data_IF_095828824104
#
_entry.id   IF_095828824104
#
_cell.length_a   1.000
_cell.length_b   1.000
_cell.length_c   1.000
_cell.angle_alpha   90.00
_cell.angle_beta   90.00
_cell.angle_gamma   90.00
#
_symmetry.space_group_name_H-M   'P 1'
#
loop_
_entity.id
_entity.type
_entity.pdbx_description
1 polymer ?
#
# COMPACT_ATOMS: atom_id res chain seq x y z
N UNK A 1 -8.99 -5.82 7.45
CA UNK A 1 -9.75 -6.19 6.82
C UNK A 1 -9.54 -6.25 5.49
N UNK A 2 -9.21 -7.61 4.34
CA UNK A 2 -9.23 -7.12 3.42
C UNK A 2 -10.56 -7.75 2.17
N UNK A 3 -11.56 -7.81 3.15
CA UNK A 3 -12.95 -8.32 2.42
C UNK A 3 -13.79 -7.12 1.35
N UNK A 4 -13.35 -6.28 1.78
CA UNK A 4 -13.05 -4.63 0.13
C UNK A 4 -12.58 -5.35 -0.92
N UNK A 5 -11.55 -5.93 -0.77
CA UNK A 5 -10.65 -6.15 -2.58
C UNK A 5 -11.48 -7.34 -2.74
N UNK A 6 -12.19 -8.35 -2.00
CA UNK A 6 -12.70 -9.34 -2.86
C UNK A 6 -14.19 -9.04 -3.16
N UNK A 7 -15.10 -8.02 -2.46
CA UNK A 7 -16.31 -7.50 -2.45
C UNK A 7 -16.29 -6.41 -3.67
N UNK A 8 -15.49 -5.59 -3.56
CA UNK A 8 -15.48 -4.19 -4.69
C UNK A 8 -14.33 -4.24 -5.51
N UNK A 9 -13.38 -4.22 -4.96
CA UNK A 9 -12.10 -4.37 -5.87
C UNK A 9 -12.13 -5.44 -7.32
N UNK A 10 -12.35 -6.97 -6.03
CA UNK A 10 -12.51 -7.73 -7.54
C UNK A 10 -13.86 -8.11 -8.03
N UNK A 11 -15.06 -8.09 -7.24
CA UNK A 11 -16.49 -7.73 -7.50
C UNK A 11 -16.55 -9.06 -7.76
N UNK A 12 -16.35 -10.35 -6.82
CA UNK A 12 -16.95 -11.70 -6.93
C UNK A 12 -18.30 -11.63 -6.28
N UNK A 13 -18.77 -12.71 -7.44
CA UNK A 13 -20.55 -13.12 -7.20
C UNK A 13 -20.45 -13.46 -5.97
N UNK A 14 -21.95 -13.01 -5.38
CA UNK A 14 -21.72 -13.21 -4.14
C UNK A 14 -21.31 -12.59 -3.38
N UNK A 15 -20.08 -12.16 -3.07
CA UNK A 15 -19.06 -12.42 -2.11
C UNK A 15 -19.97 -12.02 -0.37
N UNK A 16 -20.72 -11.13 -0.39
CA UNK A 16 -20.99 -9.89 0.91
C UNK A 16 -22.12 -10.86 1.41
N UNK A 17 -22.69 -11.51 0.26
CA UNK A 17 -23.63 -12.69 0.76
C UNK A 17 -23.62 -13.44 1.01
N UNK A 18 -22.53 -14.20 1.20
CA UNK A 18 -21.75 -15.13 1.92
C UNK A 18 -20.97 -15.15 2.61
N UNK A 19 -20.35 -13.78 2.68
CA UNK A 19 -19.51 -12.91 4.00
C UNK A 19 -20.67 -12.95 5.19
N UNK A 20 -21.84 -12.53 4.86
CA UNK A 20 -22.81 -11.91 5.98
C UNK A 20 -24.02 -13.52 6.26
N UNK A 21 -23.86 -14.44 5.92
CA UNK A 21 -24.21 -15.80 6.35
C UNK A 21 -25.70 -15.70 5.33
N UNK A 22 -26.04 -14.83 4.52
CA UNK A 22 -27.36 -15.06 4.03
C UNK A 22 -27.61 -15.89 2.98
N UNK A 23 -26.08 -16.46 2.02
CA UNK A 23 -25.99 -17.15 1.45
C UNK A 23 -24.97 -18.59 1.59
N UNK A 24 -25.16 -19.64 0.82
CA UNK A 24 -24.40 -20.14 1.51
C UNK A 24 -22.93 -20.28 0.64
N UNK A 25 -21.70 -21.08 0.90
CA UNK A 25 -20.47 -21.12 0.97
C UNK A 25 -20.70 -21.35 -0.68
N UNK A 26 -21.23 -22.23 -1.32
CA UNK A 26 -20.84 -22.97 -2.28
C UNK A 26 -21.72 -21.89 -3.54
N UNK A 27 -22.15 -21.18 -2.89
CA UNK A 27 -22.77 -20.22 -3.65
C UNK A 27 -22.00 -18.55 -4.37
N UNK A 28 -20.65 -18.98 -3.21
CA UNK A 28 -19.95 -18.18 -4.14
C UNK A 28 -19.36 -17.85 -5.09
N UNK A 29 -18.87 -17.00 -5.97
CA UNK A 29 -18.32 -16.78 -7.12
C UNK A 29 -16.64 -17.48 -6.83
N UNK A 30 -16.01 -18.47 -5.97
CA UNK A 30 -14.87 -19.04 -6.76
C UNK A 30 -14.90 -20.44 -6.17
N UNK A 31 -14.61 -21.09 -7.18
CA UNK A 31 -15.01 -22.86 -6.95
C UNK A 31 -13.32 -23.20 -7.46
N UNK A 32 -12.98 -24.52 -6.73
CA UNK A 32 -11.53 -25.31 -7.72
C UNK A 32 -12.76 -26.06 -8.81
N UNK A 33 -12.18 -26.02 -9.85
CA UNK A 33 -12.33 -27.28 -10.70
C UNK A 33 -11.91 -28.81 -10.82
N UNK A 34 -10.79 -28.23 -10.41
CA UNK A 34 -9.71 -29.69 -10.32
C UNK A 34 -8.68 -29.11 -9.38
N UNK A 35 -7.50 -29.68 -9.02
CA UNK A 35 -6.26 -29.54 -8.01
C UNK A 35 -5.54 -28.24 -8.40
N UNK A 36 -5.66 -28.39 -9.59
CA UNK A 36 -4.85 -27.26 -9.92
C UNK A 36 -5.59 -26.01 -10.91
N UNK A 37 -6.82 -25.90 -10.72
CA UNK A 37 -7.63 -24.74 -11.53
C UNK A 37 -8.52 -24.33 -10.76
N UNK A 38 -8.64 -23.18 -10.43
CA UNK A 38 -9.53 -22.03 -9.92
C UNK A 38 -10.28 -21.09 -11.15
N UNK A 39 -11.95 -21.73 -10.94
CA UNK A 39 -12.63 -20.21 -11.63
C UNK A 39 -13.18 -19.32 -10.57
N UNK A 40 -12.92 -18.66 -10.90
CA UNK A 40 -13.50 -17.01 -10.19
C UNK A 40 -14.30 -16.26 -11.51
N UNK A 41 -15.45 -16.26 -10.77
CA UNK A 41 -16.86 -15.67 -11.24
C UNK A 41 -16.85 -13.82 -10.70
N UNK A 42 -17.47 -12.97 -11.52
CA UNK A 42 -17.19 -11.45 -10.65
C UNK A 42 -18.77 -11.16 -11.14
N UNK A 43 -19.39 -10.30 -10.18
CA UNK A 43 -20.67 -9.64 -10.72
C UNK A 43 -21.03 -9.26 -12.35
N UNK A 44 -19.74 -8.28 -12.50
CA UNK A 44 -19.53 -7.57 -13.71
C UNK A 44 -18.23 -7.86 -14.39
N UNK A 45 -17.97 -7.36 -15.86
CA UNK A 45 -16.81 -7.39 -16.48
C UNK A 45 -15.74 -6.49 -15.75
N UNK A 46 -14.55 -7.11 -15.38
CA UNK A 46 -13.53 -6.65 -14.57
C UNK A 46 -12.14 -6.76 -15.51
N UNK A 47 -11.98 -5.99 -16.41
CA UNK A 47 -10.90 -6.40 -17.26
C UNK A 47 -9.06 -6.07 -16.49
N UNK A 48 -9.33 -5.54 -15.29
CA UNK A 48 -8.27 -5.35 -14.33
C UNK A 48 -8.00 -6.37 -13.54
N UNK A 49 -8.65 -7.53 -13.05
CA UNK A 49 -9.44 -8.85 -12.45
C UNK A 49 -7.50 -9.67 -12.21
N UNK A 50 -6.60 -9.49 -12.95
CA UNK A 50 -5.54 -10.15 -12.96
C UNK A 50 -4.59 -9.00 -12.34
N UNK A 51 -4.74 -7.91 -12.05
CA UNK A 51 -3.76 -6.88 -11.14
C UNK A 51 -4.34 -7.03 -9.53
N UNK A 52 -5.92 -7.27 -9.41
CA UNK A 52 -6.15 -7.38 -8.16
C UNK A 52 -5.85 -8.99 -7.66
N UNK A 53 -5.43 -10.19 -8.38
CA UNK A 53 -5.16 -11.07 -7.80
C UNK A 53 -3.62 -11.13 -7.30
N UNK A 54 -2.43 -10.46 -7.57
CA UNK A 54 -1.51 -9.84 -7.14
C UNK A 54 -1.69 -9.62 -5.71
N UNK A 55 -2.60 -9.15 -4.95
CA UNK A 55 -3.12 -8.81 -3.62
C UNK A 55 -3.85 -10.09 -2.79
N UNK A 56 -3.90 -11.08 -4.06
CA UNK A 56 -4.48 -12.33 -3.26
C UNK A 56 -3.20 -13.08 -2.12
N UNK A 57 -3.65 -13.36 -1.01
CA UNK A 57 -2.55 -14.56 -0.21
C UNK A 57 -3.40 -15.97 -0.16
N UNK A 58 -3.11 -16.45 -0.49
CA UNK A 58 -3.43 -18.11 -0.50
C UNK A 58 -3.03 -18.36 1.01
N UNK A 59 -4.10 -19.07 1.35
CA UNK A 59 -3.83 -19.82 2.59
C UNK A 59 -3.50 -21.43 2.41
N UNK A 60 -2.30 -21.90 2.78
CA UNK A 60 -2.28 -23.88 2.96
C UNK A 60 -3.27 -24.48 3.25
N UNK A 61 -4.04 -25.00 2.81
CA UNK A 61 -5.49 -25.94 3.05
C UNK A 61 -4.60 -26.84 4.66
N UNK A 62 -3.69 -27.75 3.78
CA UNK A 62 -3.09 -28.41 4.84
C UNK A 62 -2.58 -27.98 6.22
N UNK A 63 -2.11 -26.67 5.79
CA UNK A 63 -1.11 -26.32 7.32
C UNK A 63 -2.84 -25.58 8.19
N UNK A 64 -3.60 -24.77 7.57
CA UNK A 64 -5.13 -24.77 8.27
C UNK A 64 -5.67 -25.64 8.50
N UNK A 65 -5.88 -26.94 8.24
CA UNK A 65 -6.53 -27.97 8.95
C UNK A 65 -6.11 -28.20 9.75
N UNK A 66 -4.67 -28.33 9.96
CA UNK A 66 -3.65 -28.68 11.35
C UNK A 66 -3.77 -27.74 12.25
N UNK A 67 -4.20 -26.21 12.21
CA UNK A 67 -3.58 -25.25 13.30
C UNK A 67 -4.77 -24.72 13.76
N UNK A 68 -5.58 -24.84 12.22
CA UNK A 68 -7.40 -23.66 12.75
C UNK A 68 -6.52 -22.17 13.37
N UNK A 69 -6.94 -21.97 13.96
CA UNK A 69 -7.36 -20.41 14.14
C UNK A 69 -5.94 -20.05 15.00
N UNK A 70 -4.85 -21.23 15.09
CA UNK A 70 -2.96 -20.96 15.19
C UNK A 70 -2.31 -20.73 13.64
N UNK A 71 -2.97 -20.54 12.81
CA UNK A 71 -2.40 -20.69 11.83
C UNK A 71 -1.90 -19.61 11.68
N UNK A 72 -0.69 -19.28 11.47
CA UNK A 72 0.28 -18.04 11.32
C UNK A 72 0.32 -17.36 12.60
N UNK A 73 0.07 -17.69 13.76
CA UNK A 73 -0.05 -17.26 15.05
C UNK A 73 1.81 -17.18 15.47
N UNK A 74 2.35 -18.10 15.04
CA UNK A 74 3.77 -17.55 15.48
C UNK A 74 4.69 -18.99 14.50
N UNK A 75 5.79 -18.49 14.90
CA UNK A 75 6.95 -19.37 13.51
C UNK A 75 6.64 -20.95 13.13
N UNK A 76 6.25 -21.99 14.20
CA UNK A 76 5.53 -23.03 13.70
C UNK A 76 4.84 -23.59 13.01
N UNK A 77 3.58 -22.42 12.82
CA UNK A 77 2.31 -22.26 12.71
C UNK A 77 1.96 -21.46 11.17
N UNK A 78 2.83 -20.63 10.78
CA UNK A 78 3.50 -20.53 9.59
C UNK A 78 4.18 -20.54 8.27
N UNK A 79 3.72 -21.17 7.51
CA UNK A 79 4.44 -21.85 6.44
C UNK A 79 4.57 -20.68 5.59
N UNK A 80 5.99 -20.85 4.42
CA UNK A 80 6.10 -20.17 3.78
C UNK A 80 6.31 -20.86 2.65
N UNK A 81 6.46 -20.31 1.16
CA UNK A 81 6.67 -21.20 0.07
C UNK A 81 7.66 -19.93 -0.83
N UNK A 82 8.47 -19.10 -0.20
CA UNK A 82 9.17 -17.94 -0.71
C UNK A 82 10.46 -18.59 -0.03
N UNK A 83 11.55 -17.39 -1.17
CA UNK A 83 12.89 -18.47 -0.49
C UNK A 83 13.76 -18.31 0.73
N UNK A 84 12.89 -17.40 1.85
CA UNK A 84 13.13 -16.69 2.98
C UNK A 84 11.83 -17.72 3.82
N UNK A 85 12.32 -18.21 5.27
CA UNK A 85 11.26 -18.94 6.14
C UNK A 85 11.45 -18.09 7.36
N UNK A 86 10.56 -17.40 8.47
CA UNK A 86 10.80 -17.27 9.37
C UNK A 86 11.85 -18.33 10.39
N UNK A 87 12.53 -17.64 10.81
CA UNK A 87 13.34 -18.39 12.14
C UNK A 87 13.15 -18.01 13.84
N UNK A 88 12.96 -16.80 13.65
CA UNK A 88 11.96 -16.25 15.02
C UNK A 88 11.25 -14.83 14.71
N UNK A 89 10.27 -15.03 15.86
CA UNK A 89 9.56 -13.79 15.68
C UNK A 89 9.71 -13.16 17.07
N UNK A 90 9.94 -12.05 17.71
CA UNK A 90 9.88 -11.55 18.94
C UNK A 90 8.56 -10.65 18.66
N UNK A 91 8.04 -11.16 19.89
CA UNK A 91 6.38 -10.39 19.99
C UNK A 91 6.37 -9.21 20.64
N UNK A 92 7.13 -9.10 21.15
CA UNK A 92 6.66 -7.63 22.31
C UNK A 92 7.71 -6.98 21.71
N UNK A 93 8.57 -6.67 20.28
CA UNK A 93 9.27 -5.95 20.04
C UNK A 93 9.23 -5.45 18.07
N UNK A 94 8.20 -7.08 18.42
CA UNK A 94 7.87 -7.28 16.62
C UNK A 94 8.84 -7.69 15.81
N UNK A 95 10.34 -7.98 16.86
CA UNK A 95 11.51 -8.39 15.39
C UNK A 95 11.42 -9.08 15.01
N UNK A 96 11.40 -9.64 13.77
CA UNK A 96 11.44 -10.84 12.93
C UNK A 96 12.95 -11.08 12.52
N UNK A 97 13.24 -12.46 12.10
CA UNK A 97 14.49 -12.98 11.83
C UNK A 97 14.16 -14.05 10.44
N UNK A 98 14.62 -14.25 9.49
CA UNK A 98 13.89 -14.73 8.25
C UNK A 98 15.62 -15.50 7.92
N UNK A 99 15.68 -16.37 7.52
CA UNK A 99 16.91 -17.83 7.00
C UNK A 99 16.02 -17.72 5.59
N UNK A 100 17.57 -18.31 4.66
CA UNK A 100 16.97 -19.09 3.38
C UNK A 100 16.09 -20.52 3.49
N UNK A 101 15.15 -20.63 2.60
CA UNK A 101 14.04 -21.67 2.55
C UNK A 101 15.03 -22.69 1.80
N UNK A 102 15.43 -23.60 2.57
CA UNK A 102 16.02 -24.81 1.98
C UNK A 102 15.24 -25.49 0.65
N UNK A 103 13.73 -25.54 0.50
CA UNK A 103 13.29 -26.01 -0.20
C UNK A 103 12.73 -24.92 -1.19
N UNK A 104 12.62 -24.01 -1.27
CA UNK A 104 12.51 -22.90 -2.52
C UNK A 104 13.72 -23.19 -3.46
N UNK A 105 12.32 -23.53 -4.67
CA UNK A 105 12.60 -24.02 -6.52
C UNK A 105 12.20 -22.85 -6.93
N UNK A 106 11.96 -21.62 -6.69
CA UNK A 106 11.37 -20.95 -7.65
C UNK A 106 12.23 -19.95 -7.94
N UNK A 107 12.10 -19.03 -9.04
CA UNK A 107 12.72 -18.55 -9.81
C UNK A 107 13.78 -17.41 -8.98
N UNK A 108 13.43 -16.81 -8.22
CA UNK A 108 14.10 -16.05 -7.39
C UNK A 108 14.63 -16.54 -5.83
N UNK A 109 15.57 -17.48 -5.97
CA UNK A 109 16.23 -17.99 -5.14
C UNK A 109 17.05 -16.34 -4.00
N UNK A 110 17.24 -16.94 -2.42
CA UNK A 110 17.97 -15.86 -1.79
C UNK A 110 19.45 -16.01 -1.73
N UNK A 111 19.65 -14.42 -1.98
CA UNK A 111 20.91 -14.82 -2.44
C UNK A 111 22.14 -13.94 -1.17
N UNK A 112 21.71 -13.72 -0.20
CA UNK A 112 21.49 -13.67 1.40
C UNK A 112 21.42 -14.77 1.82
N UNK A 113 21.87 -15.51 3.34
CA UNK A 113 21.49 -16.12 3.88
C UNK A 113 20.63 -15.71 5.31
N UNK A 114 20.59 -14.46 5.67
CA UNK A 114 19.53 -14.05 6.76
C UNK A 114 19.31 -12.99 6.87
N UNK A 115 18.09 -12.32 6.98
CA UNK A 115 17.48 -11.20 7.02
C UNK A 115 16.73 -11.21 8.61
N UNK A 116 17.28 -9.44 8.81
CA UNK A 116 16.48 -9.47 10.46
C UNK A 116 15.83 -7.58 10.44
N UNK A 117 14.27 -8.51 10.55
CA UNK A 117 13.58 -6.83 10.34
C UNK A 117 13.57 -6.46 11.88
N UNK A 118 13.97 -5.22 12.13
CA UNK A 118 13.62 -4.74 13.36
C UNK A 118 12.51 -3.27 13.07
N UNK A 119 11.74 -3.38 14.04
CA UNK A 119 10.78 -2.22 13.39
C UNK A 119 10.98 -1.24 14.94
N UNK A 120 11.94 -1.84 15.85
CA UNK A 120 12.28 -0.37 16.53
C UNK A 120 13.33 0.67 16.66
N UNK A 121 14.22 0.28 15.43
CA UNK A 121 14.55 1.44 14.50
C UNK A 121 14.15 1.73 13.35
N UNK A 122 12.68 1.47 12.90
CA UNK A 122 11.73 1.65 11.56
C UNK A 122 11.66 3.11 11.59
N UNK A 123 11.68 3.38 12.24
CA UNK A 123 11.60 5.50 11.91
C UNK A 123 13.13 6.01 11.68
N UNK A 124 12.90 7.24 10.43
CA UNK A 124 14.04 7.43 10.26
C UNK A 124 14.97 7.86 11.22
N UNK A 125 14.35 8.89 12.15
CA UNK A 125 15.64 9.30 13.20
C UNK A 125 15.93 8.60 14.12
N UNK A 126 15.80 7.26 13.72
CA UNK A 126 16.20 5.80 14.94
C UNK A 126 16.87 5.11 13.73
N UNK A 127 16.97 4.94 12.47
CA UNK A 127 17.27 3.97 11.63
C UNK A 127 18.34 4.61 11.24
N UNK A 128 18.33 5.70 10.71
CA UNK A 128 19.68 6.03 10.05
C UNK A 128 20.92 6.63 10.35
N UNK A 129 20.65 7.07 12.38
CA UNK A 129 22.12 6.85 13.11
C UNK A 129 22.46 5.47 12.87
N UNK A 130 21.42 4.65 12.86
CA UNK A 130 21.53 2.86 13.47
C UNK A 130 23.06 2.35 12.11
N UNK A 131 22.05 3.02 10.40
CA UNK A 131 23.09 2.68 9.72
C UNK A 131 24.02 3.26 9.50
N UNK A 132 24.38 4.48 9.87
CA UNK A 132 26.03 5.35 10.38
C UNK A 132 26.54 4.59 11.30
N UNK A 133 25.88 3.84 11.79
CA UNK A 133 26.88 2.97 13.21
C UNK A 133 27.39 1.47 12.28
N UNK A 134 26.65 1.17 11.28
CA UNK A 134 26.74 -0.05 11.04
C UNK A 134 25.95 -0.82 11.50
N UNK A 135 24.88 -0.90 12.37
CA UNK A 135 23.77 -1.40 13.16
C UNK A 135 22.52 -2.11 12.33
N UNK A 136 22.28 -1.51 11.37
CA UNK A 136 21.77 -1.57 10.06
C UNK A 136 22.00 -1.44 8.71
N UNK A 137 21.61 -2.44 7.83
CA UNK A 137 22.07 -2.53 5.96
C UNK A 137 21.46 -1.68 5.57
N UNK A 138 20.48 -1.26 6.25
CA UNK A 138 18.88 -0.89 5.20
C UNK A 138 17.85 0.59 6.37
N UNK A 139 17.72 1.25 5.86
CA UNK A 139 16.71 2.67 6.54
C UNK A 139 15.77 3.46 5.49
N UNK A 140 15.00 3.76 5.86
CA UNK A 140 14.46 4.76 5.35
C UNK A 140 14.96 6.00 5.91
N UNK A 141 14.79 7.44 4.63
CA UNK A 141 15.00 8.27 5.29
C UNK A 141 13.96 9.68 5.52
N UNK A 142 13.24 9.94 6.21
CA UNK A 142 12.94 11.51 5.87
C UNK A 142 13.20 12.56 5.16
N UNK A 143 12.49 13.77 5.32
CA UNK A 143 13.06 14.96 3.86
C UNK A 143 14.46 15.42 4.46
N UNK A 144 14.47 15.29 5.70
CA UNK A 144 15.55 16.63 6.65
C UNK A 144 16.54 15.59 6.06
N UNK A 145 16.64 14.28 6.17
CA UNK A 145 17.89 13.55 6.25
C UNK A 145 18.89 13.42 4.83
N UNK A 146 17.86 13.88 3.45
CA UNK A 146 18.31 13.22 2.25
C UNK A 146 19.16 14.41 1.96
N UNK A 147 19.46 15.50 2.50
CA UNK A 147 20.82 16.51 1.74
C UNK A 147 22.05 15.67 2.63
N UNK A 148 22.02 15.38 3.62
CA UNK A 148 23.36 14.47 4.41
C UNK A 148 23.57 13.41 3.38
N UNK A 149 22.56 12.30 3.43
CA UNK A 149 22.91 11.18 2.32
C UNK A 149 23.10 10.91 1.44
N UNK A 150 22.68 12.40 0.38
CA UNK A 150 23.46 12.51 -0.48
C UNK A 150 24.48 13.08 -0.70
N UNK A 151 24.93 13.56 0.22
CA UNK A 151 26.69 14.49 0.35
C UNK A 151 27.33 13.26 0.85
N UNK A 152 26.92 11.91 1.99
CA UNK A 152 27.70 11.41 2.40
C UNK A 152 27.82 9.87 1.80
N UNK A 153 26.76 9.26 1.16
CA UNK A 153 26.24 8.15 1.21
C UNK A 153 25.71 8.33 -0.29
N UNK A 154 26.24 8.66 -1.38
CA UNK A 154 25.40 8.75 -2.76
C UNK A 154 25.38 7.73 -3.30
N UNK A 155 26.33 6.89 -3.19
CA UNK A 155 26.38 5.44 -3.85
C UNK A 155 24.78 4.63 -3.12
N UNK A 156 25.13 5.07 -1.57
CA UNK A 156 23.60 3.72 -0.67
C UNK A 156 22.25 4.70 -1.31
N UNK A 157 22.35 5.79 -1.22
CA UNK A 157 21.12 6.52 -1.66
C UNK A 157 20.33 5.96 -2.76
N UNK A 158 18.91 5.21 -2.47
CA UNK A 158 18.19 4.79 -3.26
C UNK A 158 16.42 5.67 -3.51
N UNK A 159 16.20 6.13 -4.68
CA UNK A 159 15.27 6.69 -4.26
C UNK A 159 14.05 5.90 -5.49
N UNK A 160 13.03 6.12 -5.33
CA UNK A 160 11.92 4.81 -6.51
C UNK A 160 10.79 6.07 -6.25
N UNK A 161 9.89 5.70 -7.40
CA UNK A 161 9.15 6.37 -7.55
C UNK A 161 7.62 5.24 -6.98
N UNK A 162 6.98 5.79 -6.12
CA UNK A 162 5.83 5.09 -5.85
C UNK A 162 4.47 5.25 -6.65
N UNK A 163 3.36 4.07 -6.73
CA UNK A 163 2.67 4.29 -7.45
C UNK A 163 1.04 5.22 -6.34
N UNK A 164 1.33 6.34 -5.95
CA UNK A 164 1.12 6.62 -4.58
C UNK A 164 0.31 8.04 -5.16
N UNK A 165 -0.67 8.58 -4.52
CA UNK A 165 -1.23 9.93 -4.30
C UNK A 165 -1.61 10.18 -2.95
N UNK A 166 -1.31 10.95 -2.90
CA UNK A 166 -1.53 12.02 -0.77
C UNK A 166 -2.99 12.97 -1.68
N UNK A 167 -3.83 12.85 -0.91
CA UNK A 167 -5.13 13.53 -0.82
C UNK A 167 -5.83 14.15 -0.03
N UNK A 168 -6.48 14.71 0.60
CA UNK A 168 -6.85 15.19 1.52
C UNK A 168 -8.47 14.70 1.06
N UNK A 169 -9.59 13.69 2.11
CA UNK A 169 -10.96 13.17 1.64
C UNK A 169 -11.29 14.51 2.85
N UNK A 170 -12.79 14.72 2.15
CA UNK A 170 -13.70 15.40 2.98
C UNK A 170 -14.55 14.51 3.14
N UNK A 171 -15.40 14.44 4.22
CA UNK A 171 -16.62 13.92 4.72
C UNK A 171 -17.80 15.31 4.41
N UNK A 172 -18.47 14.64 3.24
CA UNK A 172 -19.29 15.07 2.18
C UNK A 172 -20.79 15.43 2.63
N UNK A 173 -20.91 14.61 3.82
CA UNK A 173 -21.93 14.97 4.60
C UNK A 173 -22.26 15.74 6.02
N UNK A 174 -20.96 16.39 6.41
CA UNK A 174 -21.00 17.16 7.51
C UNK A 174 -20.40 18.53 6.73
N UNK A 175 -21.11 19.69 7.52
CA UNK A 175 -20.63 21.15 7.44
C UNK A 175 -18.89 21.07 7.42
N UNK A 176 -18.44 22.12 7.21
CA UNK A 176 -18.70 22.70 6.16
C UNK A 176 -18.64 22.13 4.92
N UNK A 177 -18.27 21.14 4.69
CA UNK A 177 -17.55 20.33 3.79
C UNK A 177 -19.01 19.31 2.60
N UNK A 178 -20.02 19.71 2.98
CA UNK A 178 -21.19 19.53 2.43
C UNK A 178 -21.50 20.39 1.15
N UNK A 179 -20.82 22.01 1.70
CA UNK A 179 -20.85 23.16 0.33
C UNK A 179 -19.71 22.61 -0.57
N UNK A 180 -19.87 22.41 -1.97
CA UNK A 180 -19.18 22.22 -2.67
C UNK A 180 -18.06 23.36 -2.87
N UNK A 181 -18.82 24.81 -2.93
CA UNK A 181 -17.78 25.93 -2.89
C UNK A 181 -16.77 26.04 -2.01
N UNK A 182 -16.66 25.65 -0.59
CA UNK A 182 -16.35 25.49 0.24
C UNK A 182 -15.22 24.65 -0.16
N UNK A 183 -15.30 23.18 -0.45
CA UNK A 183 -14.13 22.56 -1.49
C UNK A 183 -13.55 22.73 -2.47
N UNK A 184 -13.94 23.47 -3.33
CA UNK A 184 -13.35 24.62 -4.43
C UNK A 184 -12.50 25.68 -4.23
N UNK A 185 -12.82 25.90 -2.72
CA UNK A 185 -12.57 27.29 -2.10
C UNK A 185 -10.58 26.41 -1.58
N UNK A 186 -10.61 25.71 -0.77
CA UNK A 186 -9.58 24.70 -0.42
C UNK A 186 -8.96 24.52 -1.78
N UNK A 187 -9.55 23.41 -2.97
CA UNK A 187 -8.92 22.95 -4.12
C UNK A 187 -7.89 24.38 -4.53
N UNK A 188 -8.28 25.61 -4.79
CA UNK A 188 -7.50 26.46 -5.16
C UNK A 188 -6.34 27.02 -3.86
N UNK A 189 -6.57 27.03 -2.67
CA UNK A 189 -5.91 27.74 -1.66
C UNK A 189 -4.53 26.89 -1.54
N UNK A 190 -4.57 25.46 -2.21
CA UNK A 190 -3.38 24.81 -1.90
C UNK A 190 -2.37 25.12 -3.27
N UNK A 191 -1.08 25.34 -2.86
CA UNK A 191 0.19 25.70 -3.67
C UNK A 191 0.89 24.45 -3.54
N UNK A 192 0.30 23.61 -4.76
CA UNK A 192 0.93 22.04 -4.62
C UNK A 192 2.59 22.36 -5.25
N UNK A 193 2.83 23.07 -6.31
CA UNK A 193 3.89 23.54 -6.59
C UNK A 193 5.15 24.23 -5.61
N UNK A 194 4.86 24.62 -4.83
CA UNK A 194 5.59 25.54 -3.56
C UNK A 194 5.73 24.16 -3.01
N UNK A 195 4.75 23.40 -2.57
CA UNK A 195 4.59 22.15 -1.13
C UNK A 195 5.64 21.10 -1.74
N UNK A 196 5.97 20.96 -3.03
CA UNK A 196 6.66 19.98 -3.65
C UNK A 196 7.94 20.19 -3.96
N UNK A 197 8.29 21.35 -4.09
CA UNK A 197 9.48 21.97 -4.38
C UNK A 197 10.18 22.44 -3.36
N UNK A 198 9.40 23.05 -2.05
CA UNK A 198 10.16 23.52 -1.05
C UNK A 198 9.83 23.03 0.32
N UNK A 199 9.03 22.22 0.54
CA UNK A 199 8.49 21.49 1.69
C UNK A 199 9.19 19.84 1.48
N UNK A 200 8.58 19.37 0.12
CA UNK A 200 8.95 17.54 0.12
C UNK A 200 10.65 17.96 -0.76
N UNK A 201 11.38 19.14 -1.26
CA UNK A 201 12.31 18.97 -2.16
C UNK A 201 12.37 18.08 -2.90
N UNK A 202 11.41 17.98 -3.91
CA UNK A 202 10.93 17.79 -5.39
C UNK A 202 11.30 16.14 -4.97
N UNK A 203 10.90 16.02 -3.39
CA UNK A 203 10.50 14.19 -3.53
C UNK A 203 9.21 13.66 -4.28
N UNK A 204 8.37 14.26 -4.28
CA UNK A 204 6.70 14.43 -4.72
C UNK A 204 6.66 14.71 -6.18
N UNK A 205 6.21 14.09 -7.04
CA UNK A 205 5.12 15.21 -8.38
C UNK A 205 3.78 16.08 -7.77
N UNK A 206 3.54 17.08 -8.03
CA UNK A 206 2.50 18.34 -7.81
C UNK A 206 1.29 17.40 -8.22
N UNK A 207 0.34 16.91 -6.90
CA UNK A 207 -0.61 16.50 -7.21
C UNK A 207 -1.70 17.07 -7.98
N UNK A 208 -1.61 17.09 -9.69
CA UNK A 208 -2.98 17.76 -10.33
C UNK A 208 -4.01 16.90 -10.54
N UNK A 209 -4.14 15.70 -10.34
CA UNK A 209 -5.31 14.54 -10.51
C UNK A 209 -5.23 13.55 -9.08
N UNK A 210 -6.66 12.51 -9.40
CA UNK A 210 -6.68 11.56 -8.38
C UNK A 210 -5.68 10.95 -8.58
N UNK A 211 -5.24 10.24 -10.49
CA UNK A 211 -4.61 9.32 -11.13
C UNK A 211 -3.07 10.29 -11.15
N UNK A 212 -2.04 9.68 -10.76
CA UNK A 212 -0.51 10.32 -11.12
C UNK A 212 -0.18 9.99 -12.93
N UNK A 213 0.79 10.86 -12.79
CA UNK A 213 1.19 10.42 -14.32
C UNK A 213 1.91 9.03 -14.17
N UNK A 214 1.62 8.02 -15.54
CA UNK A 214 1.82 6.81 -15.07
C UNK A 214 1.20 5.78 -14.57
N UNK A 215 0.08 6.14 -14.18
CA UNK A 215 -1.26 4.97 -14.14
C UNK A 215 -2.37 4.97 -15.38
N UNK A 216 -2.71 3.70 -15.03
CA UNK A 216 -3.28 4.11 -16.36
C UNK A 216 -5.03 4.37 -16.19
N UNK A 217 -5.07 4.97 -16.95
CA UNK A 217 -6.43 5.82 -17.26
C UNK A 217 -6.02 7.81 -16.73
N UNK A 218 -4.64 7.91 -16.66
CA UNK A 218 -4.33 9.50 -15.96
C UNK A 218 -4.59 10.31 -17.90
N UNK A 219 -5.00 11.33 -16.94
CA UNK A 219 -5.64 12.03 -18.53
C UNK A 219 -5.21 13.57 -17.97
N UNK A 220 -3.66 14.00 -18.74
CA UNK A 220 -2.93 15.08 -18.93
C UNK A 220 -4.06 16.69 -19.06
N UNK A 221 -4.95 16.15 -19.35
CA UNK A 221 -6.13 17.64 -19.89
C UNK A 221 -6.76 18.08 -18.71
N UNK A 222 -6.79 17.12 -17.39
CA UNK A 222 -7.72 17.57 -16.45
C UNK A 222 -6.53 18.17 -15.35
N UNK A 223 -5.22 18.34 -15.62
CA UNK A 223 -4.01 19.20 -14.96
C UNK A 223 -4.40 20.69 -15.01
N UNK A 224 -4.73 21.15 -16.18
CA UNK A 224 -5.18 22.36 -16.09
C UNK A 224 -6.32 23.32 -14.87
N UNK A 225 -7.36 22.12 -14.38
CA UNK A 225 -8.07 22.83 -13.91
C UNK A 225 -7.34 22.85 -12.16
N UNK A 226 -6.08 22.64 -12.12
CA UNK A 226 -5.57 22.50 -10.95
C UNK A 226 -4.48 23.74 -10.49
N UNK A 227 -5.09 24.50 -10.21
CA UNK A 227 -4.80 26.14 -10.09
C UNK A 227 -4.50 26.45 -9.03
N UNK A 228 -3.65 26.64 -8.40
CA UNK A 228 -3.23 27.71 -7.24
C UNK A 228 -3.73 29.51 -7.76
N UNK A 229 -4.74 29.70 -6.53
CA UNK A 229 -5.55 30.63 -6.53
C UNK A 229 -6.45 30.95 -5.53
N UNK A 230 -5.74 32.22 -4.95
CA UNK A 230 -5.83 32.42 -3.37
C UNK A 230 -7.43 33.50 -3.78
N UNK A 231 -6.75 34.34 -4.76
CA UNK A 231 -8.15 35.50 -4.65
C UNK A 231 -9.75 34.82 -5.24
N UNK A 232 -9.39 33.71 -6.29
CA UNK A 232 -10.61 32.45 -6.60
C UNK A 232 -10.83 31.85 -5.02
N UNK A 233 -10.73 31.49 -4.52
CA UNK A 233 -10.60 30.63 -3.16
C UNK A 233 -10.92 31.69 -2.52
N UNK A 234 -11.02 33.01 -2.19
CA UNK A 234 -11.56 33.59 -1.13
C UNK A 234 -13.16 33.88 -1.51
N UNK A 235 -13.65 34.18 -3.34
CA UNK A 235 -14.49 34.21 -3.76
C UNK A 235 -15.45 33.09 -3.68
N UNK A 236 -14.72 31.91 -3.43
CA UNK A 236 -15.53 30.98 -3.50
C UNK A 236 -16.26 30.64 -2.19
N UNK A 237 -15.00 31.18 -0.98
CA UNK A 237 -15.60 30.94 0.39
C UNK A 237 -16.45 31.93 0.44
N UNK A 238 -16.64 33.13 -0.14
CA UNK A 238 -17.58 34.51 0.20
C UNK A 238 -19.03 33.71 -0.54
N UNK A 239 -18.99 33.06 -1.54
CA UNK A 239 -20.18 32.58 -2.12
C UNK A 239 -20.87 31.24 -1.27
N UNK A 240 -20.12 30.65 -0.94
CA UNK A 240 -20.01 29.62 0.73
C UNK A 240 -20.97 29.70 1.98
N UNK A 241 -20.52 31.34 2.10
CA UNK A 241 -21.13 31.87 3.45
C UNK A 241 -20.32 31.70 4.77
#
# INVERSE_FOLDING_TARGET
DFGWYYSFAAGIKNWNAVSDGSKAVSELGIRAVDDLTIEVTTESVKPYLPGVFSLWFPVAEHAWKKHGDEYAANVDTLPSSYAFIMESWEKSTNKQTFVKNPTYNGPWPAKIDKVIIDPTIGAPEVGFPAYMAGDADMTTLNVGQIPYAQSKFPNDLRTNAIFAVSYISFDLTSAPFDNVDVRKALWYAVDRDEMTNTVLKDLAIPGKSLLAPGFPGYNEDITKYAVFDPAKAKEQLAEAG
#
